data_IF_489149232635
#
_entry.id   IF_489149232635
#
_cell.length_a   1.000
_cell.length_b   1.000
_cell.length_c   1.000
_cell.angle_alpha   90.00
_cell.angle_beta   90.00
_cell.angle_gamma   90.00
#
_symmetry.space_group_name_H-M   'P 1'
#
loop_
_entity.id
_entity.type
_entity.pdbx_description
1 polymer ?
#
# COMPACT_ATOMS: atom_id res chain seq x y z
N UNK A 1 -2.17 4.74 -5.89
CA UNK A 1 -0.96 4.30 -7.18
C UNK A 1 -1.06 6.08 -7.56
N UNK A 2 -2.06 6.90 -7.83
CA UNK A 2 -2.25 8.49 -8.20
C UNK A 2 -1.45 9.38 -7.72
N UNK A 3 -1.86 8.99 -5.97
CA UNK A 3 -1.55 9.78 -4.87
C UNK A 3 -0.37 9.52 -4.40
N UNK A 4 0.80 8.19 -4.35
CA UNK A 4 2.45 7.91 -4.41
C UNK A 4 2.70 9.18 -5.30
N UNK A 5 2.60 9.22 -6.49
CA UNK A 5 2.92 9.87 -7.77
C UNK A 5 3.29 10.93 -8.22
N UNK A 6 2.01 11.59 -7.32
CA UNK A 6 1.84 12.90 -7.25
C UNK A 6 2.76 13.92 -6.29
N UNK A 7 3.24 13.11 -5.32
CA UNK A 7 4.45 13.14 -4.49
C UNK A 7 5.87 12.59 -4.46
N UNK A 8 5.86 11.75 -6.16
CA UNK A 8 7.43 10.94 -6.07
C UNK A 8 8.20 12.24 -6.51
N UNK A 9 9.27 11.98 -5.18
CA UNK A 9 10.83 12.80 -5.63
C UNK A 9 11.05 12.84 -6.99
N UNK A 10 12.52 13.36 -7.14
CA UNK A 10 12.99 13.26 -8.65
C UNK A 10 13.43 11.78 -8.81
N UNK A 11 13.97 11.06 -7.97
CA UNK A 11 14.09 9.51 -8.27
C UNK A 11 12.84 8.37 -8.98
N UNK A 12 11.72 9.17 -7.83
CA UNK A 12 10.35 8.22 -8.15
C UNK A 12 9.88 8.74 -9.69
N UNK A 13 10.07 10.14 -10.04
CA UNK A 13 9.80 10.17 -11.79
C UNK A 13 10.63 9.71 -12.12
N UNK A 14 11.84 9.31 -12.34
CA UNK A 14 12.21 8.65 -12.93
C UNK A 14 11.63 7.08 -13.58
N UNK A 15 11.48 6.27 -12.43
CA UNK A 15 10.86 5.05 -12.39
C UNK A 15 9.26 4.98 -12.94
N UNK A 16 8.75 6.69 -12.60
CA UNK A 16 7.25 6.29 -12.96
C UNK A 16 7.70 6.63 -14.56
N UNK A 17 8.52 7.25 -15.19
CA UNK A 17 8.76 7.63 -17.13
C UNK A 17 9.04 6.23 -17.21
N UNK A 18 10.32 5.44 -16.88
CA UNK A 18 10.70 4.17 -17.12
C UNK A 18 9.43 3.38 -17.30
N UNK A 19 8.63 2.99 -16.36
CA UNK A 19 7.69 2.16 -16.05
C UNK A 19 6.47 2.05 -16.94
N UNK A 20 6.17 3.49 -17.07
CA UNK A 20 4.91 4.00 -17.97
C UNK A 20 5.09 4.26 -19.38
N UNK A 21 6.25 3.70 -20.03
CA UNK A 21 6.85 4.05 -21.48
C UNK A 21 6.64 5.19 -21.70
N UNK A 22 7.48 6.22 -20.58
CA UNK A 22 7.63 7.78 -20.86
C UNK A 22 7.02 8.28 -20.54
N UNK A 23 5.94 8.20 -19.52
CA UNK A 23 4.80 8.97 -19.92
C UNK A 23 4.55 8.97 -17.88
N UNK A 24 4.36 10.83 -17.61
CA UNK A 24 4.06 10.39 -16.12
C UNK A 24 2.65 10.46 -15.20
N UNK A 25 2.57 10.09 -14.62
CA UNK A 25 1.03 9.32 -14.04
C UNK A 25 -0.17 10.88 -14.46
N UNK A 26 0.02 12.64 -14.68
CA UNK A 26 -0.50 13.22 -14.80
C UNK A 26 -1.02 12.82 -16.34
N UNK A 27 -0.15 12.75 -17.00
CA UNK A 27 -0.85 12.18 -18.77
C UNK A 27 -1.84 11.47 -19.02
N UNK A 28 -1.68 10.34 -18.01
CA UNK A 28 -2.20 9.04 -18.09
C UNK A 28 -3.18 8.90 -17.53
N UNK A 29 -3.83 10.09 -16.80
CA UNK A 29 -4.96 9.90 -15.58
C UNK A 29 -5.94 8.94 -15.79
N UNK A 30 -6.71 8.20 -16.29
CA UNK A 30 -7.66 7.61 -16.71
C UNK A 30 -6.81 6.06 -16.76
N UNK A 31 -6.00 5.80 -17.43
CA UNK A 31 -5.00 4.73 -17.04
C UNK A 31 -4.81 4.29 -15.69
N UNK A 32 -4.37 5.40 -15.05
CA UNK A 32 -4.07 5.19 -13.62
C UNK A 32 -5.24 4.82 -13.03
N UNK A 33 -6.40 5.60 -12.90
CA UNK A 33 -7.40 5.55 -12.02
C UNK A 33 -7.90 4.20 -12.59
N UNK A 34 -8.02 3.43 -13.45
CA UNK A 34 -8.45 2.35 -13.97
C UNK A 34 -6.93 0.98 -13.06
N UNK A 35 -6.10 1.43 -13.06
CA UNK A 35 -5.01 0.59 -12.31
C UNK A 35 -4.83 0.37 -10.94
N UNK A 36 -5.20 2.11 -10.53
CA UNK A 36 -5.27 2.21 -9.01
C UNK A 36 -6.58 1.10 -8.32
N UNK A 37 -6.10 0.86 -7.05
CA UNK A 37 -7.53 -0.32 -6.48
C UNK A 37 -8.34 0.59 -5.68
N UNK A 38 -7.67 1.50 -5.47
CA UNK A 38 -7.66 2.59 -4.86
C UNK A 38 -9.75 3.12 -4.38
N UNK A 39 -9.47 2.84 -5.92
CA UNK A 39 -11.33 3.50 -6.55
C UNK A 39 -12.03 2.46 -6.31
N UNK A 40 -11.69 1.03 -5.87
CA UNK A 40 -12.48 0.37 -5.60
C UNK A 40 -12.64 -0.55 -4.09
N UNK A 41 -11.83 -0.28 -3.63
CA UNK A 41 -12.02 0.09 -2.19
C UNK A 41 -13.29 -0.85 -1.22
N UNK A 42 -14.39 -0.15 -1.92
CA UNK A 42 -16.12 -0.93 -1.43
C UNK A 42 -16.20 -1.97 -2.40
N UNK A 43 -15.47 -3.05 -3.07
CA UNK A 43 -15.57 -3.89 -3.97
C UNK A 43 -14.73 -5.18 -3.18
N UNK A 44 -14.14 -4.72 -2.47
CA UNK A 44 -13.41 -5.71 -1.51
C UNK A 44 -14.25 -6.61 -0.67
N UNK A 45 -13.71 -8.02 -0.87
CA UNK A 45 -15.03 -8.87 -0.22
C UNK A 45 -14.51 -10.06 0.27
N UNK A 46 -13.28 -10.05 0.80
CA UNK A 46 -12.43 -10.93 1.03
C UNK A 46 -11.52 -10.34 2.62
N UNK A 47 -11.00 -11.11 3.31
CA UNK A 47 -10.39 -10.53 4.49
C UNK A 47 -9.27 -10.21 4.24
N UNK A 48 -8.53 -8.80 4.95
CA UNK A 48 -7.12 -8.37 4.16
C UNK A 48 -6.69 -8.47 5.69
N UNK A 49 -4.90 -9.02 5.75
CA UNK A 49 -4.04 -8.42 6.02
C UNK A 49 -2.97 -7.22 5.54
N UNK A 50 -3.20 -6.22 6.27
CA UNK A 50 -2.78 -5.12 6.07
C UNK A 50 -1.25 -4.91 7.14
N UNK A 51 -0.13 -4.76 6.11
CA UNK A 51 1.06 -4.74 7.14
C UNK A 51 2.07 -3.62 6.38
N UNK A 52 2.26 -2.72 7.26
CA UNK A 52 2.95 -0.90 6.80
C UNK A 52 3.66 -0.24 7.54
N UNK A 53 4.98 0.13 6.92
CA UNK A 53 6.07 0.37 7.75
C UNK A 53 5.61 2.39 8.27
N UNK A 54 5.97 2.85 9.38
CA UNK A 54 5.40 3.82 9.70
C UNK A 54 6.18 5.18 8.93
N UNK A 55 7.59 4.67 8.25
CA UNK A 55 8.80 5.75 7.56
C UNK A 55 8.10 5.35 5.81
N UNK A 56 7.64 4.38 5.77
CA UNK A 56 7.53 4.19 4.77
C UNK A 56 7.36 5.37 3.07
N UNK A 57 8.63 5.80 2.45
CA UNK A 57 8.44 7.11 1.76
C UNK A 57 7.84 6.63 0.48
N UNK A 58 8.07 5.66 -0.03
CA UNK A 58 7.98 5.21 -1.17
C UNK A 58 6.08 4.92 -1.27
N UNK A 59 5.53 4.43 -0.45
CA UNK A 59 4.37 4.26 -0.28
C UNK A 59 4.09 4.91 1.06
N UNK A 60 2.90 5.92 0.96
CA UNK A 60 2.53 6.71 2.26
C UNK A 60 1.78 6.50 3.14
N UNK A 61 1.67 5.67 4.44
CA UNK A 61 1.26 4.84 5.37
C UNK A 61 -0.51 5.43 4.98
N UNK A 62 -1.02 6.70 5.16
CA UNK A 62 -2.27 6.97 4.79
C UNK A 62 -2.71 6.28 3.77
N UNK A 63 -1.96 5.63 2.51
CA UNK A 63 -2.84 4.37 1.43
C UNK A 63 -3.12 3.42 2.33
N UNK A 64 -2.34 2.74 2.97
CA UNK A 64 -2.82 1.57 3.92
C UNK A 64 -4.06 2.03 5.29
N UNK A 65 -3.79 2.90 5.57
CA UNK A 65 -4.87 3.54 6.28
C UNK A 65 -5.84 3.67 6.18
N UNK A 66 -6.11 4.09 4.64
CA UNK A 66 -7.61 4.27 4.27
C UNK A 66 -8.26 2.95 3.47
N UNK A 67 -7.64 2.25 3.26
CA UNK A 67 -7.86 0.69 3.17
C UNK A 67 -8.56 0.13 4.07
N UNK A 68 -7.51 0.16 5.09
CA UNK A 68 -8.32 -0.87 6.85
C UNK A 68 -9.79 0.40 7.26
N UNK A 69 -9.58 1.36 7.56
CA UNK A 69 -10.37 2.19 7.44
C UNK A 69 -11.98 2.07 6.74
N UNK A 70 -11.81 2.03 5.49
CA UNK A 70 -12.66 1.10 4.67
C UNK A 70 -13.36 -0.45 4.99
N UNK A 71 -12.02 -0.96 5.21
CA UNK A 71 -12.81 -2.63 5.36
C UNK A 71 -13.65 -2.09 7.15
N UNK A 72 -12.85 -1.61 7.82
CA UNK A 72 -13.96 -1.54 9.37
C UNK A 72 -14.83 -0.80 9.02
N UNK A 73 -15.12 0.23 7.98
CA UNK A 73 -16.67 0.71 7.88
C UNK A 73 -17.81 -0.08 7.29
N UNK A 74 -17.27 -1.12 6.59
CA UNK A 74 -17.87 -2.13 5.41
C UNK A 74 -18.06 -3.48 6.80
N UNK A 75 -17.45 -3.25 7.40
CA UNK A 75 -17.44 -4.63 8.62
C UNK A 75 -16.66 -5.79 8.00
N UNK A 76 -16.04 -6.00 7.12
CA UNK A 76 -15.36 -6.51 6.57
C UNK A 76 -13.79 -6.94 7.72
N UNK A 77 -13.39 -8.35 7.99
CA UNK A 77 -12.65 -8.90 8.17
C UNK A 77 -11.05 -8.46 8.12
N UNK A 78 -10.29 -7.61 9.11
CA UNK A 78 -9.26 -7.55 9.03
C UNK A 78 -8.49 -7.04 9.86
N UNK A 79 -6.76 -7.28 9.36
CA UNK A 79 -6.23 -7.10 10.55
C UNK A 79 -5.26 -5.44 9.93
N UNK A 80 -5.13 -4.59 10.55
CA UNK A 80 -4.06 -3.29 10.11
C UNK A 80 -2.65 -3.06 11.26
N UNK A 81 -1.65 -3.47 10.49
CA UNK A 81 -0.59 -3.37 11.87
C UNK A 81 0.64 -2.63 11.10
N UNK A 82 0.93 -1.70 11.92
CA UNK A 82 1.70 -0.71 11.10
C UNK A 82 3.18 -0.73 12.61
N UNK A 83 4.17 -0.95 11.62
CA UNK A 83 5.41 -1.44 12.64
C UNK A 83 6.36 0.43 12.46
N UNK A 84 6.91 0.61 13.75
CA UNK A 84 7.55 1.71 14.45
C UNK A 84 8.61 1.85 13.38
N UNK A 85 9.31 2.86 13.26
CA UNK A 85 10.51 3.35 12.61
C UNK A 85 11.06 2.29 11.26
N UNK A 86 9.78 1.79 10.27
CA UNK A 86 10.29 0.83 9.37
C UNK A 86 9.72 1.72 7.60
N UNK A 87 10.42 1.27 7.17
CA UNK A 87 10.63 1.74 5.91
C UNK A 87 9.76 1.14 4.74
N UNK A 88 9.55 0.99 3.34
CA UNK A 88 9.01 0.03 1.92
C UNK A 88 9.73 -1.08 2.70
N UNK A 89 10.47 -1.73 3.17
CA UNK A 89 10.46 -2.82 3.58
C UNK A 89 11.12 -3.17 4.92
N UNK A 90 11.18 -3.61 6.08
CA UNK A 90 10.99 -4.35 6.89
C UNK A 90 12.55 -4.65 7.42
N UNK A 91 13.53 -4.11 8.44
CA UNK A 91 15.00 -3.98 8.38
C UNK A 91 14.66 -4.63 10.03
N UNK A 92 14.24 -4.36 10.93
CA UNK A 92 14.26 -5.04 12.27
C UNK A 92 14.27 -6.28 12.10
N UNK A 93 15.50 -7.61 12.92
CA UNK A 93 14.65 -8.56 12.36
C UNK A 93 13.34 -9.22 13.17
N UNK A 94 13.29 -8.51 14.30
CA UNK A 94 11.71 -8.77 15.26
C UNK A 94 10.87 -8.40 14.43
N UNK A 95 10.84 -7.12 13.50
CA UNK A 95 9.51 -6.83 12.74
C UNK A 95 9.14 -7.69 11.54
N UNK A 96 10.60 -8.12 11.12
CA UNK A 96 10.37 -9.63 9.95
C UNK A 96 10.22 -10.52 10.30
N UNK A 97 10.47 -11.25 11.99
CA UNK A 97 9.57 -12.09 12.34
C UNK A 97 8.38 -12.39 12.42
N UNK A 98 7.78 -11.27 13.08
CA UNK A 98 6.41 -10.77 13.21
C UNK A 98 5.82 -11.05 12.33
N UNK A 99 6.09 -10.37 11.16
CA UNK A 99 5.70 -10.30 9.83
C UNK A 99 5.39 -11.43 9.38
N UNK A 100 6.20 -12.32 9.10
CA UNK A 100 6.16 -13.73 8.30
C UNK A 100 5.39 -14.18 9.77
N UNK A 101 5.15 -14.38 11.22
CA UNK A 101 4.29 -15.25 11.56
C UNK A 101 2.95 -14.67 11.51
N UNK A 102 2.74 -13.58 10.90
CA UNK A 102 1.29 -13.15 11.29
C UNK A 102 1.05 -13.57 9.96
N UNK A 103 2.08 -13.59 8.79
CA UNK A 103 1.62 -13.84 7.19
C UNK A 103 1.03 -15.52 7.48
N UNK A 104 1.66 -16.15 8.59
CA UNK A 104 1.51 -17.43 8.25
C UNK A 104 -0.10 -18.39 9.05
N UNK A 105 0.10 -17.22 10.34
CA UNK A 105 -1.23 -17.23 10.90
C UNK A 105 -2.52 -17.39 9.68
N UNK A 106 -2.35 -15.70 9.44
CA UNK A 106 -3.06 -15.68 8.31
C UNK A 106 -3.86 -16.26 7.32
N UNK A 107 -3.00 -16.53 6.66
CA UNK A 107 -2.89 -18.04 5.85
C UNK A 107 -3.95 -19.21 5.94
N UNK A 108 -3.71 -19.70 7.54
CA UNK A 108 -3.70 -20.49 8.38
C UNK A 108 -4.88 -20.82 8.98
N UNK A 109 -5.93 -19.87 9.07
CA UNK A 109 -7.05 -19.58 9.57
C UNK A 109 -8.35 -18.98 8.40
#
# INVERSE_FOLDING_TARGET
MITAQAHADRVGRVFVARDYWGRLAHEIPEAMKRASTHHRLREIKTPLLILHGDRATRVPPQESAQVAATMAAAGLPHEYVVYPGEGHGFRHRAHRVDCCERMIAWVRN
#
